data_IF_510334884974
#
_entry.id   IF_510334884974
#
_cell.length_a   1.000
_cell.length_b   1.000
_cell.length_c   1.000
_cell.angle_alpha   90.00
_cell.angle_beta   90.00
_cell.angle_gamma   90.00
#
_symmetry.space_group_name_H-M   'P 1'
#
loop_
_entity.id
_entity.type
_entity.pdbx_description
1 polymer ?
#
# COMPACT_ATOMS: atom_id res chain seq x y z
N UNK A 1 -19.79 1.35 -5.53
CA UNK A 1 -18.50 1.98 -6.07
C UNK A 1 -17.69 2.92 -4.97
N UNK A 2 -16.97 2.36 -3.95
CA UNK A 2 -16.42 3.55 -2.73
C UNK A 2 -15.37 4.01 -3.81
N UNK A 3 -15.28 5.27 -3.63
CA UNK A 3 -14.68 6.13 -4.36
C UNK A 3 -13.19 6.17 -3.31
N UNK A 4 -11.97 5.18 -4.22
CA UNK A 4 -11.00 4.96 -3.50
C UNK A 4 -9.62 6.16 -4.38
N UNK A 5 -8.98 6.52 -3.26
CA UNK A 5 -7.78 7.61 -3.70
C UNK A 5 -6.53 6.34 -4.47
N UNK A 6 -5.58 6.86 -4.78
CA UNK A 6 -4.58 6.41 -5.19
C UNK A 6 -3.77 7.02 -4.78
N UNK A 7 -2.69 7.14 -4.25
CA UNK A 7 -1.40 7.20 -4.26
C UNK A 7 0.22 6.79 -4.23
N UNK A 8 1.25 8.07 -4.68
CA UNK A 8 1.98 7.00 -4.34
C UNK A 8 3.13 7.18 -2.52
N UNK A 9 2.98 5.62 -1.97
CA UNK A 9 3.44 5.87 -0.80
C UNK A 9 4.95 6.41 -0.26
N UNK A 10 5.18 6.90 0.46
CA UNK A 10 6.40 7.69 1.09
C UNK A 10 7.41 6.52 1.59
N UNK A 11 8.44 6.53 1.25
CA UNK A 11 9.91 5.64 1.86
C UNK A 11 10.97 6.08 2.05
N UNK A 12 11.57 5.39 2.82
CA UNK A 12 13.32 6.08 2.92
C UNK A 12 14.18 4.99 2.39
N UNK A 13 13.95 3.61 2.67
CA UNK A 13 14.62 2.72 2.29
C UNK A 13 14.05 1.64 1.62
N UNK A 14 14.50 0.19 1.03
CA UNK A 14 13.81 -0.77 0.62
C UNK A 14 14.21 -2.00 1.31
N UNK A 15 13.28 -3.09 1.13
CA UNK A 15 13.67 -4.27 1.96
C UNK A 15 13.12 -5.36 1.76
N UNK A 16 13.79 -6.42 1.83
CA UNK A 16 13.31 -7.74 1.36
C UNK A 16 13.30 -8.72 2.43
N UNK A 17 12.83 -8.32 3.59
CA UNK A 17 12.30 -8.87 4.57
C UNK A 17 10.96 -9.35 4.83
N UNK A 18 10.52 -10.56 5.73
CA UNK A 18 9.32 -11.26 5.83
C UNK A 18 8.39 -10.25 6.08
N UNK A 19 7.13 -9.65 5.51
CA UNK A 19 6.44 -8.82 5.41
C UNK A 19 4.43 -9.51 6.05
N UNK A 20 4.56 -8.86 7.20
CA UNK A 20 3.42 -8.72 7.82
C UNK A 20 2.33 -7.49 7.82
N UNK A 21 0.72 -7.95 7.58
CA UNK A 21 0.17 -6.74 7.58
C UNK A 21 0.36 -5.53 8.80
N UNK A 22 1.06 -4.31 8.63
CA UNK A 22 0.77 -3.65 9.82
C UNK A 22 -0.40 -3.49 10.73
N UNK A 23 -0.57 -2.94 11.75
CA UNK A 23 -1.53 -2.59 12.33
C UNK A 23 -1.35 -1.45 12.79
N UNK A 24 -2.46 -0.40 13.13
CA UNK A 24 -2.42 1.23 13.73
C UNK A 24 -1.59 0.95 14.77
N UNK A 25 -1.18 0.39 16.03
CA UNK A 25 -0.58 0.39 16.59
C UNK A 25 0.80 -0.27 16.49
N UNK A 26 1.36 -1.17 15.54
CA UNK A 26 2.56 -0.84 14.87
C UNK A 26 3.58 0.49 14.79
N UNK A 27 2.65 1.35 14.23
CA UNK A 27 3.32 2.85 14.05
C UNK A 27 3.54 3.32 14.99
N UNK A 28 4.58 4.18 15.09
CA UNK A 28 4.93 5.34 16.15
C UNK A 28 4.41 6.60 16.35
N UNK A 29 2.79 6.51 15.91
CA UNK A 29 2.15 7.63 15.82
C UNK A 29 0.57 7.47 15.88
N UNK A 30 0.00 8.21 16.68
CA UNK A 30 -1.44 8.40 16.15
C UNK A 30 -2.18 8.85 14.75
N UNK A 31 -1.27 9.66 14.11
CA UNK A 31 -1.38 10.81 12.98
C UNK A 31 -2.38 9.65 11.86
N UNK A 32 -2.97 9.64 11.46
CA UNK A 32 -3.70 9.00 10.30
C UNK A 32 -2.85 9.19 8.84
N UNK A 33 -2.94 10.42 8.80
CA UNK A 33 -2.45 11.02 7.84
C UNK A 33 -0.68 10.64 7.22
N UNK A 34 -0.28 11.13 8.36
CA UNK A 34 1.35 10.27 8.17
C UNK A 34 1.25 8.52 8.25
N UNK A 35 0.26 7.62 8.62
CA UNK A 35 0.79 6.34 8.34
C UNK A 35 -0.29 6.04 7.03
N UNK A 36 -1.16 7.32 6.36
CA UNK A 36 -1.32 7.02 5.22
C UNK A 36 -0.50 6.98 4.07
N UNK A 37 0.67 7.74 4.21
CA UNK A 37 1.99 7.70 3.12
C UNK A 37 2.56 5.89 3.01
N UNK A 38 2.08 5.04 3.95
CA UNK A 38 2.61 3.54 3.84
C UNK A 38 1.72 2.97 2.99
N UNK A 39 0.49 3.52 2.77
CA UNK A 39 -0.24 2.55 2.00
C UNK A 39 -0.17 3.32 0.53
N UNK A 40 -1.28 2.41 -0.70
CA UNK A 40 -1.25 2.64 -1.66
C UNK A 40 -2.55 3.20 -2.12
N UNK A 41 -3.91 2.91 -1.14
CA UNK A 41 -4.92 3.27 -1.02
C UNK A 41 -5.44 3.19 -0.35
N UNK A 42 -6.95 4.54 -0.35
CA UNK A 42 -7.49 5.20 0.96
C UNK A 42 -8.72 5.22 0.12
N UNK A 43 -10.12 4.69 1.21
CA UNK A 43 -11.26 5.00 1.14
C UNK A 43 -11.73 6.53 1.56
N UNK A 44 -10.91 6.97 2.30
CA UNK A 44 -11.33 8.47 2.93
C UNK A 44 -10.52 9.90 2.55
N UNK A 45 -9.49 9.20 1.26
CA UNK A 45 -8.64 10.18 1.02
C UNK A 45 -7.27 9.90 2.46
N UNK A 46 -6.15 10.74 2.41
CA UNK A 46 -5.10 10.66 2.70
C UNK A 46 -4.43 11.56 3.43
N UNK A 47 -4.74 13.00 3.66
CA UNK A 47 -4.50 13.79 4.10
C UNK A 47 -5.18 14.20 5.58
N UNK A 48 -6.41 13.34 5.88
CA UNK A 48 -6.94 13.39 7.01
C UNK A 48 -7.94 12.04 6.83
N UNK A 49 -7.73 10.57 6.86
CA UNK A 49 -8.46 9.74 6.86
C UNK A 49 -8.96 9.36 7.98
N UNK A 50 -10.72 9.17 7.94
CA UNK A 50 -11.73 8.66 8.89
C UNK A 50 -10.95 7.76 9.70
N UNK A 51 -10.73 6.64 9.38
CA UNK A 51 -9.87 5.33 9.92
C UNK A 51 -8.79 4.81 9.49
N UNK A 52 -7.96 3.61 10.60
CA UNK A 52 -7.12 3.22 9.58
C UNK A 52 -7.52 1.81 8.76
N UNK A 53 -8.71 1.29 8.78
CA UNK A 53 -9.69 0.62 8.24
C UNK A 53 -9.93 1.75 6.89
N UNK A 54 -10.01 2.17 6.38
CA UNK A 54 -9.90 2.92 5.02
C UNK A 54 -8.56 3.14 4.58
N UNK A 55 -7.52 2.65 4.67
CA UNK A 55 -6.19 2.47 4.13
C UNK A 55 -6.21 1.15 3.90
N UNK A 56 -5.84 0.90 2.49
CA UNK A 56 -5.38 -0.56 1.94
C UNK A 56 -4.36 -0.19 1.34
N UNK A 57 -3.65 -1.75 0.98
CA UNK A 57 -2.47 -1.76 -0.09
C UNK A 57 -1.08 -1.47 1.14
N UNK A 58 -0.97 -1.87 2.25
CA UNK A 58 -0.03 -1.23 3.11
C UNK A 58 1.52 -1.83 2.61
N UNK A 59 2.45 -1.26 1.70
CA UNK A 59 3.88 -1.63 0.72
C UNK A 59 4.78 -1.13 1.64
N UNK A 60 4.88 -0.28 2.74
CA UNK A 60 6.11 0.28 3.05
C UNK A 60 5.44 -0.21 4.62
N UNK A 61 6.85 -0.34 5.71
CA UNK A 61 6.60 -1.08 6.79
C UNK A 61 6.77 0.20 7.79
N UNK A 62 6.49 -0.02 8.70
CA UNK A 62 6.19 1.18 10.98
C UNK A 62 7.56 1.98 10.63
N UNK A 63 8.73 1.24 9.58
CA UNK A 63 9.93 1.81 9.83
C UNK A 63 10.35 2.75 8.73
N UNK A 64 9.73 2.34 7.66
CA UNK A 64 9.64 3.74 6.47
C UNK A 64 10.53 2.83 5.00
N UNK A 65 10.63 1.80 5.19
CA UNK A 65 11.10 0.46 4.72
C UNK A 65 10.13 0.43 3.47
N UNK A 66 10.06 0.43 2.59
CA UNK A 66 9.44 0.08 0.95
C UNK A 66 9.66 -2.01 1.10
N UNK A 67 9.17 -2.89 1.38
CA UNK A 67 8.52 -4.11 1.34
C UNK A 67 8.15 -4.70 -0.11
N UNK A 68 9.43 -5.74 -0.73
CA UNK A 68 8.89 -6.36 -1.78
C UNK A 68 8.05 -7.44 -1.74
N UNK A 69 7.99 -7.95 -0.35
CA UNK A 69 7.03 -8.92 0.04
C UNK A 69 5.47 -8.39 -0.26
N UNK A 70 5.60 -6.93 0.97
CA UNK A 70 4.58 -6.31 0.63
C UNK A 70 3.39 -6.05 -0.69
N UNK A 71 4.37 -5.43 -1.73
CA UNK A 71 4.40 -5.36 -3.10
C UNK A 71 4.11 -6.40 -4.15
N UNK A 72 4.48 -7.51 -3.64
CA UNK A 72 3.73 -8.83 -4.50
C UNK A 72 2.21 -9.37 -3.97
N UNK A 73 2.68 -8.94 -2.48
CA UNK A 73 0.80 -9.30 -1.65
C UNK A 73 -0.12 -8.18 -2.11
N UNK A 74 0.19 -6.90 -2.23
CA UNK A 74 -0.53 -6.04 -2.60
C UNK A 74 -1.26 -6.03 -4.21
N UNK A 75 0.02 -6.83 -5.19
CA UNK A 75 -0.50 -6.73 -6.60
C UNK A 75 -1.13 -7.82 -6.64
N UNK A 76 -0.77 -9.06 -5.96
CA UNK A 76 -1.23 -10.65 -6.33
C UNK A 76 -1.64 -11.37 -5.82
N UNK A 77 -1.38 -11.19 -4.06
CA UNK A 77 -1.79 -12.00 -3.32
C UNK A 77 -2.66 -12.11 -2.66
N UNK A 78 -3.34 -12.23 -1.25
CA UNK A 78 -4.26 -12.43 -0.14
C UNK A 78 -4.67 -10.98 -0.25
N UNK A 79 -4.26 -9.83 -0.01
CA UNK A 79 -4.47 -8.62 0.27
C UNK A 79 -4.62 -7.88 -1.03
N UNK A 80 -4.44 -8.60 -2.14
CA UNK A 80 -4.10 -7.62 -3.67
C UNK A 80 -5.37 -6.31 -3.63
N UNK A 81 -4.87 -5.63 -4.65
CA UNK A 81 -5.97 -4.42 -4.85
C UNK A 81 -7.46 -4.83 -5.80
N UNK A 82 -7.25 -5.67 -6.52
CA UNK A 82 -8.31 -6.11 -7.11
C UNK A 82 -9.15 -6.94 -6.06
N UNK A 83 -8.70 -7.64 -4.92
CA UNK A 83 -9.88 -7.94 -3.28
C UNK A 83 -10.27 -7.11 -2.98
N UNK A 84 -10.27 -6.12 -2.92
CA UNK A 84 -10.65 -4.86 -2.40
C UNK A 84 -12.20 -4.81 -2.33
N UNK A 85 -13.31 -5.07 -1.79
CA UNK A 85 -14.42 -4.62 -1.99
C UNK A 85 -15.18 -3.47 -2.55
N UNK A 86 -15.91 -3.19 -3.53
CA UNK A 86 -16.33 -2.37 -4.40
C UNK A 86 -15.33 -1.36 -4.67
N UNK A 87 -14.31 -1.96 -4.72
CA UNK A 87 -13.30 -0.82 -5.99
C UNK A 87 -13.77 -1.03 -7.20
N UNK A 88 -13.57 0.54 -8.00
CA UNK A 88 -13.62 0.13 -9.61
C UNK A 88 -12.39 -0.33 -10.12
N UNK A 89 -12.78 -1.16 -11.31
CA UNK A 89 -11.31 -1.22 -11.95
C UNK A 89 -10.39 -0.05 -12.60
N UNK A 90 -10.81 1.24 -12.93
CA UNK A 90 -10.10 2.34 -13.18
C UNK A 90 -8.75 2.37 -11.78
N UNK A 91 -9.46 2.36 -10.38
CA UNK A 91 -8.75 2.52 -9.32
C UNK A 91 -7.99 1.24 -9.18
N UNK A 92 -8.23 0.03 -9.86
CA UNK A 92 -7.01 -1.11 -9.39
C UNK A 92 -6.04 -0.83 -10.64
N UNK A 93 -6.11 -0.30 -11.92
CA UNK A 93 -5.14 -0.19 -13.08
C UNK A 93 -4.11 1.04 -12.35
N UNK A 94 -4.43 2.12 -11.84
CA UNK A 94 -3.75 3.10 -11.42
C UNK A 94 -2.92 2.56 -9.73
N UNK A 95 -3.50 1.75 -9.32
CA UNK A 95 -3.12 1.18 -7.74
C UNK A 95 -1.84 -0.10 -8.29
N UNK A 96 -2.25 -0.77 -9.18
CA UNK A 96 -1.51 -1.36 -10.29
C UNK A 96 -0.07 -0.46 -10.77
N UNK A 97 -0.25 0.20 -11.54
CA UNK A 97 1.19 1.19 -11.98
C UNK A 97 1.83 1.53 -11.00
N UNK A 98 1.39 1.91 -9.89
CA UNK A 98 2.05 2.50 -8.70
C UNK A 98 2.97 1.67 -8.54
N UNK A 99 2.39 0.53 -7.76
CA UNK A 99 2.87 -0.98 -7.49
C UNK A 99 3.96 -1.80 -8.29
N UNK A 100 3.94 -1.11 -9.32
CA UNK A 100 4.80 -1.89 -10.73
C UNK A 100 6.34 -0.35 -10.63
N UNK A 101 5.89 0.44 -10.37
CA UNK A 101 6.72 1.54 -10.27
C UNK A 101 7.64 1.47 -9.32
N UNK A 102 6.75 0.87 -7.94
CA UNK A 102 7.52 0.86 -6.67
C UNK A 102 8.47 -0.59 -6.88
N UNK A 103 7.83 -1.54 -7.74
CA UNK A 103 8.86 -2.75 -7.82
C UNK A 103 10.22 -2.55 -8.45
N UNK A 104 9.93 -1.34 -9.36
CA UNK A 104 11.28 -1.29 -10.23
C UNK A 104 12.61 -0.68 -9.36
N UNK A 105 12.17 -0.54 -7.78
CA UNK A 105 13.29 -0.12 -6.75
C UNK A 105 13.94 -1.80 -6.16
N UNK A 106 13.57 -2.71 -7.03
CA UNK A 106 14.04 -3.96 -6.09
C UNK A 106 14.42 -4.53 -7.76
N UNK A 107 15.81 -4.88 -7.87
CA UNK A 107 16.41 -5.47 -8.92
C UNK A 107 15.89 -7.22 -9.57
N UNK A 108 15.31 -7.94 -8.05
CA UNK A 108 14.55 -9.26 -8.10
C UNK A 108 12.64 -9.19 -7.65
N UNK A 109 12.52 -8.45 -7.49
CA UNK A 109 10.99 -8.43 -7.24
C UNK A 109 10.18 -7.96 -8.95
N UNK A 110 10.28 -8.67 -9.85
CA UNK A 110 9.50 -9.45 -11.40
C UNK A 110 8.05 -8.88 -10.58
N UNK A 111 7.07 -8.21 -10.54
CA UNK A 111 6.12 -8.56 -10.43
C UNK A 111 5.29 -9.07 -11.80
N UNK A 112 5.91 -10.05 -12.56
CA UNK A 112 5.41 -10.56 -13.14
C UNK A 112 4.02 -11.41 -12.96
N UNK A 113 3.17 -11.10 -13.95
CA UNK A 113 1.94 -11.92 -14.20
C UNK A 113 2.02 -13.22 -14.61
#
# INVERSE_FOLDING_TARGET
MTDYDVHEPEYSDATEEDWDSPQENDFGTDDLGEIADHFVLSASGFDDPDRYSDLKAPVVDPDCDLNANALQTAYSGGHSVERIDDVDDDTVDDARDVLEDLADEFDDVGLED
#
